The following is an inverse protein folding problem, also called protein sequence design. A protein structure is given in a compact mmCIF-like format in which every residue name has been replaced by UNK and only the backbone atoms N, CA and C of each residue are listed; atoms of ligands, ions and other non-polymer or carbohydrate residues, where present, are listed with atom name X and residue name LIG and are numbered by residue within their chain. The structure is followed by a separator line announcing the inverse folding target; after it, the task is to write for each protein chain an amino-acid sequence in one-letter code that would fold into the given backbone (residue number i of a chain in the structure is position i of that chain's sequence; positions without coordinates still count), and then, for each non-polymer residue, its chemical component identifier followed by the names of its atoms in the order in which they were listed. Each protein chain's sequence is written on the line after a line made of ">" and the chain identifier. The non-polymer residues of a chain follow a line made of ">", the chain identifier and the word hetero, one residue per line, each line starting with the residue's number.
data_IF_083580006500
#
_entry.id   IF_083580006500
#
_cell.length_a   1.000
_cell.length_b   1.000
_cell.length_c   1.000
_cell.angle_alpha   90.00
_cell.angle_beta   90.00
_cell.angle_gamma   90.00
#
_symmetry.space_group_name_H-M   'P 1'
#
loop_
_entity.id
_entity.type
_entity.pdbx_description
1 polymer ?
#
# COMPACT_ATOMS: atom_id res chain seq x y z
N UNK A 1 10.52 -4.07 -23.58
CA UNK A 1 10.47 -3.09 -23.07
C UNK A 1 10.18 -2.90 -21.36
N UNK A 2 10.11 -2.13 -20.57
CA UNK A 2 9.68 -2.25 -19.38
C UNK A 2 8.15 -1.90 -19.67
N UNK A 3 7.09 -2.86 -18.96
CA UNK A 3 5.95 -2.71 -19.06
C UNK A 3 5.84 -1.64 -17.37
N UNK A 4 4.92 -0.19 -18.13
CA UNK A 4 4.47 0.15 -17.37
C UNK A 4 3.19 0.09 -16.86
N UNK A 5 2.69 -0.02 -15.72
CA UNK A 5 1.48 -0.74 -15.02
C UNK A 5 0.82 0.33 -14.03
N UNK A 6 -0.51 0.41 -14.05
CA UNK A 6 -1.18 1.09 -13.27
C UNK A 6 -0.81 0.71 -11.44
N UNK A 7 -0.21 1.55 -10.74
CA UNK A 7 -0.07 0.76 -9.38
C UNK A 7 -0.71 1.88 -8.69
N UNK A 8 -1.28 1.04 -7.83
CA UNK A 8 -2.14 0.80 -6.81
C UNK A 8 -1.62 0.78 -5.11
N UNK A 9 -1.18 1.53 -4.18
CA UNK A 9 -1.08 1.28 -3.04
C UNK A 9 -1.79 1.65 -1.65
N UNK A 10 -2.72 1.41 -1.14
CA UNK A 10 -3.74 1.57 0.24
C UNK A 10 -3.58 1.16 1.38
N UNK A 11 -3.52 1.65 2.37
CA UNK A 11 -3.39 0.69 3.49
C UNK A 11 -5.01 0.73 4.39
N UNK A 12 -5.40 -0.42 5.06
CA UNK A 12 -6.92 -0.69 5.36
C UNK A 12 -6.78 -0.74 6.68
N UNK A 13 -7.85 -0.77 7.74
CA UNK A 13 -8.24 -1.07 9.19
C UNK A 13 -8.55 -2.46 9.01
N UNK A 14 -8.45 -3.56 9.62
CA UNK A 14 -8.93 -4.86 9.58
C UNK A 14 -10.11 -5.15 9.54
N UNK A 15 -11.02 -4.14 9.37
CA UNK A 15 -12.42 -3.88 8.99
C UNK A 15 -12.55 -3.60 7.66
N UNK A 16 -11.61 -3.84 6.82
CA UNK A 16 -11.71 -3.15 5.59
C UNK A 16 -11.56 -1.47 5.24
N UNK A 17 -11.88 -0.80 6.09
CA UNK A 17 -11.52 0.76 6.13
C UNK A 17 -10.44 1.51 5.51
N UNK A 18 -11.21 1.95 4.50
CA UNK A 18 -9.22 2.98 3.65
C UNK A 18 -9.01 3.76 4.74
N UNK A 19 -7.56 3.80 4.97
CA UNK A 19 -7.24 4.61 6.29
C UNK A 19 -6.33 5.57 5.29
N UNK A 20 -5.33 5.38 4.16
CA UNK A 20 -4.28 5.89 3.78
C UNK A 20 -4.13 5.26 2.26
N UNK A 21 -4.15 6.25 1.09
CA UNK A 21 -3.42 5.92 0.04
C UNK A 21 -1.80 6.54 0.19
N UNK A 22 -0.96 5.62 -0.35
CA UNK A 22 0.75 5.63 -0.21
C UNK A 22 0.76 6.25 -1.80
N UNK A 23 0.27 5.52 -2.49
CA UNK A 23 0.43 5.73 -4.06
C UNK A 23 -0.36 5.39 -5.05
N UNK A 24 -0.92 5.99 -5.87
CA UNK A 24 -1.72 6.37 -7.27
C UNK A 24 -1.31 6.37 -8.08
N UNK A 25 -0.80 6.08 -9.20
CA UNK A 25 -0.27 6.40 -10.19
C UNK A 25 0.63 5.00 -11.42
N UNK A 26 1.11 5.43 -12.74
CA UNK A 26 1.89 4.44 -13.49
C UNK A 26 3.22 4.40 -12.91
N UNK A 27 3.73 3.06 -13.05
CA UNK A 27 5.13 3.20 -12.47
C UNK A 27 5.53 1.84 -13.49
N UNK A 28 7.12 2.33 -13.94
CA UNK A 28 7.40 0.92 -14.69
C UNK A 28 8.18 -0.05 -13.91
N UNK A 29 8.46 -1.14 -14.19
CA UNK A 29 8.71 -2.33 -13.64
C UNK A 29 9.81 -1.74 -12.37
N UNK A 30 10.61 -2.31 -11.73
CA UNK A 30 11.50 -2.22 -10.88
C UNK A 30 10.97 -1.89 -8.91
N UNK A 31 11.85 -1.48 -8.15
CA UNK A 31 11.60 -1.51 -6.78
C UNK A 31 11.68 -0.62 -6.50
N UNK A 32 10.98 -0.08 -5.47
CA UNK A 32 10.44 1.39 -5.55
C UNK A 32 10.17 1.55 -3.91
N UNK A 33 10.50 2.10 -2.88
CA UNK A 33 10.33 2.81 -1.16
C UNK A 33 9.65 3.41 -1.36
N UNK A 34 8.79 3.16 -0.22
CA UNK A 34 7.48 4.26 0.10
C UNK A 34 7.48 4.87 1.22
N UNK A 35 7.59 6.29 1.80
CA UNK A 35 7.79 6.20 3.21
C UNK A 35 6.21 6.24 3.43
N UNK A 36 5.65 6.01 4.64
CA UNK A 36 4.01 5.77 5.47
C UNK A 36 4.51 6.38 6.77
N UNK A 37 3.69 7.62 6.85
CA UNK A 37 3.88 8.73 8.07
C UNK A 37 2.64 7.93 9.00
N UNK A 38 2.45 6.73 10.06
CA UNK A 38 1.58 6.48 10.39
C UNK A 38 1.23 6.86 11.86
N UNK A 39 1.64 8.12 11.70
CA UNK A 39 1.91 8.65 13.28
C UNK A 39 0.43 9.06 14.16
N UNK A 40 -0.37 9.22 12.97
CA UNK A 40 -1.95 9.77 13.78
C UNK A 40 -2.97 8.39 13.42
N UNK A 41 -2.35 7.50 13.42
CA UNK A 41 -3.13 6.09 13.34
C UNK A 41 -2.76 5.46 14.67
N UNK A 42 -3.65 4.65 15.33
CA UNK A 42 -3.48 4.00 16.80
C UNK A 42 -2.78 2.67 16.47
N UNK A 43 -1.94 2.56 17.75
CA UNK A 43 -1.35 1.05 17.26
C UNK A 43 -2.45 -0.12 17.04
N UNK A 44 -1.51 -0.70 16.24
CA UNK A 44 -2.80 -2.07 15.71
C UNK A 44 -2.36 -2.84 14.42
N UNK A 45 -3.40 -3.94 14.42
CA UNK A 45 -3.07 -4.15 12.77
C UNK A 45 -3.77 -3.53 11.64
N UNK A 46 -3.30 -3.94 10.67
CA UNK A 46 -3.47 -2.98 9.27
C UNK A 46 -3.14 -3.82 8.27
N UNK A 47 -3.94 -3.67 7.10
CA UNK A 47 -3.83 -4.41 6.13
C UNK A 47 -3.29 -2.94 4.60
N UNK A 48 -1.93 -3.59 4.23
CA UNK A 48 -1.46 -2.96 3.03
C UNK A 48 -1.85 -3.71 1.70
N UNK A 49 -2.28 -3.26 0.21
CA UNK A 49 -3.22 -3.67 -0.70
C UNK A 49 -1.98 -2.83 -1.53
N UNK A 50 -1.11 -3.43 -2.53
CA UNK A 50 -0.03 -3.40 -3.61
C UNK A 50 -1.11 -4.12 -4.99
N UNK A 51 -1.98 -3.00 -5.84
CA UNK A 51 -2.10 -3.75 -7.34
C UNK A 51 -1.06 -3.07 -7.84
N UNK A 52 -1.03 -3.96 -9.29
CA UNK A 52 0.11 -3.20 -10.05
C UNK A 52 -0.78 -4.54 -11.60
N UNK A 53 -1.20 -3.77 -12.44
CA UNK A 53 -2.42 -4.32 -13.49
C UNK A 53 -3.19 -5.00 -12.73
N UNK A 54 -2.48 -6.76 -13.40
CA UNK A 54 -3.69 -7.38 -12.99
C UNK A 54 -3.48 -8.62 -11.59
N UNK A 55 -2.17 -7.90 -11.13
CA UNK A 55 -1.29 -8.45 -9.75
C UNK A 55 -1.88 -7.89 -8.34
N UNK A 56 -2.62 -8.14 -7.77
CA UNK A 56 -2.29 -8.01 -6.25
C UNK A 56 -1.95 -8.61 -5.18
N UNK A 57 -1.03 -7.91 -4.80
CA UNK A 57 -0.29 -8.31 -3.25
C UNK A 57 -1.20 -7.52 -2.16
N UNK A 58 -1.55 -8.78 -1.00
CA UNK A 58 -1.92 -7.97 0.11
C UNK A 58 -1.32 -8.11 1.15
N UNK A 59 -0.54 -7.76 2.13
CA UNK A 59 -0.44 -8.04 3.33
C UNK A 59 -0.49 -7.73 4.37
N UNK A 60 -0.30 -8.00 5.72
CA UNK A 60 -0.59 -7.20 7.23
C UNK A 60 -0.02 -6.69 7.64
N UNK A 61 0.26 -5.81 8.46
CA UNK A 61 1.76 -5.17 9.43
C UNK A 61 1.06 -5.03 10.79
N UNK A 62 1.76 -5.27 11.96
CA UNK A 62 1.39 -4.21 12.94
C UNK A 62 2.11 -2.98 12.71
N UNK A 63 0.92 -1.74 13.40
CA UNK A 63 1.50 -0.33 13.72
C UNK A 63 2.10 -0.32 15.28
N UNK A 64 3.55 -0.28 15.71
CA UNK A 64 3.52 -0.48 16.80
C UNK A 64 4.29 1.72 17.66
N UNK A 65 4.06 2.27 18.32
CA UNK A 65 4.14 3.39 18.56
C UNK A 65 5.28 3.57 19.54
#
# INVERSE_FOLDING_TARGET
>A
MPKEENVVVKVYTMLGQEVATLFEGRQAAGTYQMHFNASHLPSGAYIYRVQAGSSTVVKQMMLLK
#
